data_IF_762838488405
#
_entry.id   IF_762838488405
#
_cell.length_a   1.000
_cell.length_b   1.000
_cell.length_c   1.000
_cell.angle_alpha   90.00
_cell.angle_beta   90.00
_cell.angle_gamma   90.00
#
_symmetry.space_group_name_H-M   'P 1'
#
loop_
_entity.id
_entity.type
_entity.pdbx_description
1 polymer ?
#
# COMPACT_ATOMS: atom_id res chain seq x y z
N UNK A 1 -22.73 -44.46 10.40
CA UNK A 1 -21.64 -43.61 9.14
C UNK A 1 -22.33 -42.99 8.74
N UNK A 2 -21.94 -41.49 8.81
CA UNK A 2 -22.32 -40.80 7.69
C UNK A 2 -21.55 -39.06 8.14
N UNK A 3 -20.33 -39.72 7.75
CA UNK A 3 -19.52 -38.15 8.66
C UNK A 3 -19.87 -36.91 8.24
N UNK A 4 -20.34 -36.12 9.62
CA UNK A 4 -20.29 -34.89 9.63
C UNK A 4 -19.11 -34.20 9.09
N UNK A 5 -18.92 -33.84 8.06
CA UNK A 5 -18.05 -32.74 7.43
C UNK A 5 -17.91 -31.59 8.33
N UNK A 6 -16.87 -31.36 9.48
CA UNK A 6 -16.35 -30.62 10.26
C UNK A 6 -15.66 -29.52 9.15
N UNK A 7 -16.91 -28.75 9.01
CA UNK A 7 -16.72 -27.22 8.40
C UNK A 7 -16.10 -26.21 9.19
N UNK A 8 -15.59 -25.28 8.77
CA UNK A 8 -14.97 -24.03 9.30
C UNK A 8 -14.30 -24.32 10.90
N UNK A 9 -12.73 -24.91 10.97
CA UNK A 9 -12.17 -23.89 11.46
C UNK A 9 -10.60 -23.28 11.24
N UNK A 10 -11.11 -22.57 10.29
CA UNK A 10 -10.02 -21.72 9.62
C UNK A 10 -10.29 -19.58 10.14
N UNK A 11 -10.88 -20.11 11.47
CA UNK A 11 -11.45 -18.58 11.82
C UNK A 11 -10.95 -17.11 11.15
N UNK A 12 -9.70 -16.90 12.00
CA UNK A 12 -9.21 -15.55 11.38
C UNK A 12 -8.16 -15.59 10.98
N UNK A 13 -7.20 -16.87 11.75
CA UNK A 13 -5.68 -16.89 11.19
C UNK A 13 -5.45 -16.90 9.57
N UNK A 14 -5.96 -17.63 9.50
CA UNK A 14 -6.26 -18.46 8.08
C UNK A 14 -6.69 -17.09 6.74
N UNK A 15 -7.53 -16.52 6.98
CA UNK A 15 -7.52 -15.62 6.25
C UNK A 15 -6.28 -14.12 6.34
N UNK A 16 -5.43 -14.26 7.40
CA UNK A 16 -4.13 -13.47 7.61
C UNK A 16 -2.98 -14.42 6.88
N UNK A 17 -3.29 -15.68 6.88
CA UNK A 17 -1.61 -16.30 6.99
C UNK A 17 -1.97 -16.78 4.97
N UNK A 18 -3.19 -17.02 4.80
CA UNK A 18 -3.33 -17.27 3.54
C UNK A 18 -4.72 -16.18 3.18
N UNK A 19 -4.30 -15.16 2.05
CA UNK A 19 -4.46 -14.11 2.21
C UNK A 19 -5.29 -14.06 0.20
N UNK A 20 -6.16 -13.50 -0.16
CA UNK A 20 -6.98 -13.73 -0.85
C UNK A 20 -5.51 -12.97 -1.98
N UNK A 21 -5.72 -13.13 -3.51
CA UNK A 21 -5.60 -12.07 -4.34
C UNK A 21 -4.96 -10.59 -4.28
N UNK A 22 -6.44 -10.29 -3.55
CA UNK A 22 -6.24 -8.66 -3.62
C UNK A 22 -5.85 -8.42 -2.31
N UNK A 23 -5.90 -8.87 -0.95
CA UNK A 23 -5.25 -8.35 0.05
C UNK A 23 -3.91 -8.87 0.17
N UNK A 24 -3.51 -9.40 -0.74
CA UNK A 24 -2.16 -10.11 -0.64
C UNK A 24 -1.05 -9.32 -2.08
N UNK A 25 -1.99 -8.67 -2.67
CA UNK A 25 -1.46 -6.96 -3.69
C UNK A 25 -1.28 -6.05 -2.16
N UNK A 26 -2.51 -5.89 -1.41
CA UNK A 26 -2.40 -4.87 -0.36
C UNK A 26 -0.80 -4.99 0.81
N UNK A 27 -0.78 -6.86 0.98
CA UNK A 27 0.08 -6.70 1.54
C UNK A 27 1.64 -6.55 1.33
N UNK A 28 2.04 -7.08 -0.16
CA UNK A 28 3.03 -6.56 -0.64
C UNK A 28 3.28 -4.97 -0.95
N UNK A 29 2.49 -3.94 -1.53
CA UNK A 29 1.82 -2.33 -1.31
C UNK A 29 2.37 -2.04 0.15
N UNK A 30 2.06 -2.17 1.06
CA UNK A 30 2.42 -2.03 2.48
C UNK A 30 3.44 -2.34 3.01
N UNK A 31 3.65 -3.65 2.65
CA UNK A 31 5.28 -4.33 2.85
C UNK A 31 6.37 -3.56 2.39
N UNK A 32 6.52 -3.54 0.94
CA UNK A 32 7.26 -2.79 0.76
C UNK A 32 7.49 -1.22 0.71
N UNK A 33 6.49 -0.55 0.97
CA UNK A 33 6.66 1.03 1.40
C UNK A 33 7.32 0.82 3.09
N UNK A 34 6.92 -0.19 3.20
CA UNK A 34 6.85 0.35 5.09
C UNK A 34 8.88 0.01 5.21
N UNK A 35 9.31 -0.85 4.33
CA UNK A 35 10.42 -0.68 4.21
C UNK A 35 11.10 0.44 3.24
N UNK A 36 11.04 0.85 2.07
CA UNK A 36 11.31 2.12 1.82
C UNK A 36 11.35 2.91 2.62
N UNK A 37 10.55 3.48 3.61
CA UNK A 37 10.37 4.48 4.87
C UNK A 37 10.85 3.78 5.67
N UNK A 38 11.34 2.69 6.29
CA UNK A 38 12.77 2.44 7.11
C UNK A 38 14.00 3.00 6.66
N UNK A 39 13.94 2.09 5.37
CA UNK A 39 15.84 2.26 4.59
C UNK A 39 15.86 3.97 4.54
N UNK A 40 14.25 4.96 4.47
CA UNK A 40 14.84 6.29 3.96
C UNK A 40 14.98 6.89 5.72
N UNK A 41 14.34 6.36 7.08
CA UNK A 41 14.29 6.49 8.18
C UNK A 41 16.06 6.36 8.48
N UNK A 42 16.78 4.88 8.40
CA UNK A 42 17.80 4.83 8.29
C UNK A 42 18.76 5.63 7.36
N UNK A 43 18.94 6.29 6.27
CA UNK A 43 19.52 6.87 6.02
C UNK A 43 19.37 8.45 6.25
N UNK A 44 18.85 8.95 6.91
CA UNK A 44 18.10 10.20 7.22
C UNK A 44 17.23 10.94 6.60
N UNK A 45 16.88 10.42 5.48
CA UNK A 45 15.89 11.04 4.23
C UNK A 45 14.80 11.16 4.26
N UNK A 46 14.01 10.68 5.89
CA UNK A 46 13.09 10.85 6.01
C UNK A 46 12.13 12.18 6.09
N UNK A 47 12.69 13.22 6.92
CA UNK A 47 12.01 14.04 7.42
C UNK A 47 13.33 15.00 7.45
N UNK A 48 13.88 16.59 7.54
CA UNK A 48 14.83 17.57 7.24
C UNK A 48 15.30 17.57 8.40
N UNK A 49 14.24 17.34 9.83
CA UNK A 49 15.14 17.99 11.16
C UNK A 49 14.83 16.37 11.92
N UNK A 50 14.10 15.70 11.46
CA UNK A 50 13.14 14.81 12.74
C UNK A 50 13.36 13.18 12.10
N UNK A 51 14.12 12.14 12.89
CA UNK A 51 14.32 10.78 12.58
C UNK A 51 13.20 9.98 13.44
N UNK A 52 12.36 9.42 12.74
CA UNK A 52 11.24 8.24 13.75
C UNK A 52 11.54 7.49 14.33
N UNK A 53 10.83 6.93 14.88
CA UNK A 53 11.04 6.02 16.36
C UNK A 53 9.25 5.29 15.31
N UNK A 54 9.70 4.27 14.45
CA UNK A 54 8.07 3.38 14.09
C UNK A 54 7.61 3.15 15.68
N UNK A 55 8.05 2.28 16.71
CA UNK A 55 7.72 2.21 17.89
C UNK A 55 6.95 3.05 18.67
N UNK A 56 7.32 4.35 18.50
CA UNK A 56 7.05 5.56 19.53
C UNK A 56 5.50 5.75 18.07
N UNK A 57 5.98 5.68 16.82
CA UNK A 57 4.76 6.39 15.52
C UNK A 57 2.99 5.55 16.08
N UNK A 58 3.56 4.22 15.74
CA UNK A 58 2.38 3.04 15.69
C UNK A 58 1.60 2.89 17.30
N UNK A 59 2.95 3.29 17.96
CA UNK A 59 1.98 3.28 19.62
C UNK A 59 1.13 4.32 20.27
N UNK A 60 1.38 5.53 19.41
CA UNK A 60 1.25 6.66 19.60
C UNK A 60 1.56 7.14 21.37
N UNK A 61 2.98 7.11 20.86
CA UNK A 61 4.21 7.62 21.67
C UNK A 61 4.09 6.85 23.10
N UNK A 62 3.33 5.57 23.54
CA UNK A 62 3.19 4.48 24.48
C UNK A 62 4.60 4.36 24.84
N UNK A 63 5.29 3.80 23.96
CA UNK A 63 6.40 2.86 23.83
C UNK A 63 7.30 3.63 23.80
N UNK A 64 7.71 4.65 23.21
CA UNK A 64 9.05 5.64 23.08
C UNK A 64 8.52 6.51 22.40
N UNK A 65 8.93 7.80 22.54
CA UNK A 65 8.98 9.51 21.47
C UNK A 65 8.81 9.02 19.71
N UNK A 66 7.92 9.45 19.30
CA UNK A 66 7.72 8.85 18.14
C UNK A 66 8.65 9.44 17.02
N UNK A 67 8.88 10.96 17.59
CA UNK A 67 10.36 11.77 16.70
C UNK A 67 11.05 12.41 17.45
N UNK A 68 12.64 11.73 16.95
CA UNK A 68 13.78 12.54 17.65
C UNK A 68 14.38 13.54 16.48
N UNK A 69 15.13 13.88 17.27
CA UNK A 69 15.93 15.42 16.55
C UNK A 69 17.35 14.60 15.93
N UNK A 70 17.37 14.42 14.74
CA UNK A 70 18.61 14.24 13.75
C UNK A 70 20.03 14.11 14.45
N UNK A 71 20.18 14.86 15.23
CA UNK A 71 21.80 15.23 15.74
C UNK A 71 21.28 14.75 16.87
N UNK A 72 21.03 13.99 17.91
CA UNK A 72 20.28 13.70 19.32
C UNK A 72 20.01 11.55 19.12
N UNK A 73 19.51 12.06 18.36
CA UNK A 73 18.31 10.96 18.02
C UNK A 73 19.31 9.63 17.78
N UNK A 74 18.76 8.13 18.57
CA UNK A 74 19.74 7.23 17.97
C UNK A 74 19.69 6.76 16.78
N UNK A 75 20.61 6.26 15.78
CA UNK A 75 20.22 5.81 14.67
C UNK A 75 19.50 4.73 14.65
N UNK A 76 19.38 3.74 15.42
CA UNK A 76 18.69 2.85 15.50
C UNK A 76 18.04 2.14 16.85
N UNK A 77 16.50 1.89 16.87
CA UNK A 77 15.82 1.52 18.03
C UNK A 77 14.68 0.32 17.88
N UNK A 78 14.75 -0.78 19.01
CA UNK A 78 14.05 -1.79 19.14
C UNK A 78 13.08 -1.69 17.85
N UNK A 79 12.16 -0.95 18.22
CA UNK A 79 10.77 -0.56 17.68
C UNK A 79 10.90 -0.68 15.91
N UNK A 80 12.27 -0.13 15.26
CA UNK A 80 12.59 -0.25 14.28
C UNK A 80 12.80 -0.93 13.83
N UNK A 81 13.25 -1.98 14.50
CA UNK A 81 13.39 -3.75 13.97
C UNK A 81 12.30 -4.68 14.11
N UNK A 82 11.45 -4.18 15.42
CA UNK A 82 10.03 -4.63 15.08
C UNK A 82 9.65 -4.43 13.75
N UNK A 83 9.06 -3.12 13.34
CA UNK A 83 8.49 -2.43 12.11
C UNK A 83 8.73 -3.32 10.92
N UNK A 84 10.63 -3.31 11.01
CA UNK A 84 11.18 -4.23 9.66
C UNK A 84 10.48 -5.18 9.82
N UNK A 85 10.88 -6.27 10.71
CA UNK A 85 10.18 -7.26 10.76
C UNK A 85 8.38 -7.46 10.47
N UNK A 86 7.81 -6.69 10.87
CA UNK A 86 6.50 -6.48 10.14
C UNK A 86 6.15 -6.76 9.09
N UNK A 87 6.48 -5.40 7.81
CA UNK A 87 6.66 -5.19 6.64
C UNK A 87 7.48 -6.31 5.91
N UNK A 88 8.64 -6.89 6.51
CA UNK A 88 9.05 -8.19 5.59
C UNK A 88 8.04 -9.42 5.98
N UNK A 89 7.33 -9.65 7.06
CA UNK A 89 6.65 -10.62 7.00
C UNK A 89 5.35 -10.66 6.14
N UNK A 90 4.56 -9.30 5.99
CA UNK A 90 3.46 -8.65 4.82
C UNK A 90 4.40 -8.89 3.94
N UNK A 91 5.56 -8.29 3.38
CA UNK A 91 5.65 -8.61 2.17
C UNK A 91 6.01 -10.37 1.37
N UNK A 92 6.41 -10.83 2.57
CA UNK A 92 6.92 -12.54 2.46
C UNK A 92 5.39 -12.98 2.63
N UNK A 93 4.57 -12.66 3.07
CA UNK A 93 2.96 -13.45 3.00
C UNK A 93 2.57 -13.15 1.65
N UNK A 94 2.37 -12.08 0.96
CA UNK A 94 1.91 -11.33 -0.06
C UNK A 94 2.44 -12.13 -1.02
N UNK A 95 3.76 -11.75 -1.10
CA UNK A 95 4.23 -12.43 -2.80
C UNK A 95 4.33 -13.99 -2.76
N UNK A 96 4.48 -14.94 -1.42
CA UNK A 96 4.01 -16.13 -1.27
C UNK A 96 2.70 -16.45 -1.35
N UNK A 97 1.67 -15.82 -1.23
CA UNK A 97 0.58 -16.11 -1.64
C UNK A 97 -0.36 -15.86 -3.52
N UNK A 98 0.69 -14.49 -4.05
CA UNK A 98 0.49 -14.56 -4.79
C UNK A 98 1.49 -15.14 -6.00
N UNK A 99 2.43 -15.92 -5.63
CA UNK A 99 3.16 -16.80 -6.59
C UNK A 99 2.16 -18.06 -6.65
N UNK A 100 1.12 -18.72 -5.54
CA UNK A 100 0.55 -20.02 -4.88
C UNK A 100 -0.85 -19.45 -5.72
N UNK A 101 -1.49 -18.19 -6.09
CA UNK A 101 -2.68 -17.99 -6.88
C UNK A 101 -2.86 -17.62 -8.17
N UNK A 102 -1.34 -17.19 -8.83
CA UNK A 102 -1.25 -16.63 -9.84
C UNK A 102 -0.87 -17.92 -11.22
N UNK A 103 -1.10 -17.98 -11.93
CA UNK A 103 -0.71 -19.06 -13.07
C UNK A 103 1.21 -18.85 -13.56
N UNK A 104 1.25 -17.85 -13.80
CA UNK A 104 2.46 -17.33 -14.33
C UNK A 104 3.48 -16.60 -12.53
N UNK A 105 2.95 -17.03 -11.10
CA UNK A 105 3.43 -16.64 -10.36
C UNK A 105 3.77 -15.29 -10.23
N UNK A 106 4.93 -15.10 -9.42
CA UNK A 106 5.69 -14.01 -9.19
C UNK A 106 5.72 -12.82 -10.54
N UNK A 107 6.35 -13.82 -11.70
CA UNK A 107 6.61 -13.28 -13.24
C UNK A 107 5.34 -12.22 -13.49
N UNK A 108 4.17 -13.26 -13.62
CA UNK A 108 2.95 -12.92 -13.71
C UNK A 108 2.46 -11.46 -12.96
N UNK A 109 2.64 -11.49 -12.24
CA UNK A 109 2.15 -10.47 -11.33
C UNK A 109 3.41 -8.98 -11.06
N UNK A 110 4.59 -9.74 -11.66
CA UNK A 110 5.72 -7.97 -11.92
C UNK A 110 5.59 -7.51 -13.65
N UNK A 111 4.79 -8.38 -13.97
CA UNK A 111 4.45 -8.01 -15.43
C UNK A 111 2.65 -7.04 -15.01
N UNK A 112 2.23 -7.59 -14.66
CA UNK A 112 0.84 -6.55 -14.21
C UNK A 112 1.08 -5.30 -13.40
N UNK A 113 2.69 -5.03 -12.80
CA UNK A 113 2.39 -3.70 -12.44
C UNK A 113 3.06 -2.96 -13.75
N UNK A 114 3.77 -3.37 -14.60
CA UNK A 114 3.95 -2.35 -15.79
C UNK A 114 3.05 -2.55 -16.74
N UNK A 115 2.31 -3.84 -17.10
CA UNK A 115 1.55 -3.97 -18.26
C UNK A 115 -0.10 -4.24 -17.83
N UNK A 116 -0.91 -2.87 -17.43
CA UNK A 116 -2.00 -2.65 -16.95
C UNK A 116 -2.57 -1.16 -17.81
N UNK A 117 -4.01 -1.59 -17.47
CA UNK A 117 -4.94 -0.35 -18.16
C UNK A 117 -4.75 0.90 -18.06
N UNK A 118 -4.17 1.07 -16.70
CA UNK A 118 -4.11 2.76 -16.03
C UNK A 118 -3.25 3.44 -17.18
N UNK A 119 -2.10 2.94 -17.95
CA UNK A 119 -1.62 3.95 -19.32
C UNK A 119 -2.23 3.98 -20.17
N UNK A 120 -3.10 3.18 -21.05
CA UNK A 120 -4.30 3.68 -21.90
C UNK A 120 -5.00 4.35 -21.14
N UNK A 121 -5.77 4.24 -20.00
CA UNK A 121 -6.45 4.64 -19.46
C UNK A 121 -6.41 6.30 -19.77
N UNK A 122 -5.08 6.99 -19.10
CA UNK A 122 -4.38 8.51 -19.06
C UNK A 122 -4.73 8.80 -20.23
N UNK A 123 -4.45 8.37 -21.51
CA UNK A 123 -4.69 9.05 -22.81
C UNK A 123 -5.83 8.82 -23.09
N UNK A 124 -7.04 8.47 -22.60
CA UNK A 124 -8.37 8.44 -23.03
C UNK A 124 -8.92 7.19 -23.82
N UNK A 125 -7.63 6.20 -24.16
CA UNK A 125 -7.89 5.09 -25.28
C UNK A 125 -8.75 4.02 -24.67
N UNK A 126 -9.08 3.99 -23.58
CA UNK A 126 -9.97 3.14 -23.29
C UNK A 126 -10.61 3.30 -22.09
N UNK A 127 -11.79 2.83 -22.04
CA UNK A 127 -12.94 3.04 -20.63
C UNK A 127 -13.62 4.39 -20.23
N UNK A 128 -13.43 5.12 -20.71
CA UNK A 128 -13.98 6.53 -20.60
C UNK A 128 -13.84 7.49 -20.05
N UNK A 129 -14.15 8.73 -19.48
CA UNK A 129 -14.04 10.06 -19.29
C UNK A 129 -13.51 9.55 -17.62
N UNK A 130 -14.41 8.89 -16.84
CA UNK A 130 -14.32 8.62 -15.39
C UNK A 130 -12.80 7.66 -15.28
N UNK A 131 -12.27 6.94 -16.06
CA UNK A 131 -11.54 5.69 -15.89
C UNK A 131 -10.28 6.82 -16.38
N UNK A 132 -10.23 7.55 -17.21
CA UNK A 132 -9.21 8.46 -17.61
C UNK A 132 -9.44 9.59 -16.37
N UNK A 133 -10.31 10.05 -15.73
CA UNK A 133 -9.83 10.78 -14.62
C UNK A 133 -9.63 10.12 -13.64
N UNK A 134 -9.70 8.77 -13.04
CA UNK A 134 -9.50 8.22 -12.04
C UNK A 134 -7.85 7.79 -12.47
N UNK A 135 -7.86 7.74 -13.61
CA UNK A 135 -5.83 7.15 -13.86
C UNK A 135 -5.06 8.75 -13.61
N UNK A 136 -5.51 9.70 -13.74
CA UNK A 136 -5.21 11.13 -13.71
C UNK A 136 -4.73 11.00 -12.18
N UNK A 137 -5.93 10.72 -11.26
CA UNK A 137 -6.06 11.47 -9.91
C UNK A 137 -4.79 10.29 -9.64
N UNK A 138 -4.69 8.87 -9.89
CA UNK A 138 -3.61 7.88 -9.43
C UNK A 138 -2.11 8.39 -9.76
N UNK A 139 -1.84 9.19 -10.96
CA UNK A 139 -0.31 9.41 -11.27
C UNK A 139 -0.22 10.34 -10.37
N UNK A 140 -1.39 11.70 -10.30
CA UNK A 140 -0.72 13.15 -9.62
C UNK A 140 -0.77 12.26 -8.44
N UNK A 141 -1.39 11.58 -7.53
CA UNK A 141 -1.38 11.45 -6.03
C UNK A 141 -0.07 10.94 -5.75
N UNK A 142 0.35 9.47 -6.56
CA UNK A 142 1.94 9.21 -6.47
C UNK A 142 3.06 9.54 -6.89
N UNK A 143 2.41 10.40 -7.73
CA UNK A 143 3.68 11.51 -8.36
C UNK A 143 4.24 12.12 -7.74
N UNK A 144 2.85 13.22 -6.93
CA UNK A 144 3.16 14.28 -5.74
C UNK A 144 4.10 13.97 -4.69
N UNK A 145 3.38 12.72 -4.28
CA UNK A 145 3.83 12.29 -2.92
C UNK A 145 5.21 11.82 -3.56
N UNK A 146 6.29 11.50 -4.64
CA UNK A 146 7.03 10.81 -4.48
C UNK A 146 8.22 12.14 -4.86
N UNK A 147 7.72 13.03 -5.85
CA UNK A 147 8.40 14.10 -6.19
C UNK A 147 8.43 15.08 -4.97
N UNK A 148 7.15 15.15 -3.77
CA UNK A 148 7.95 16.11 -2.96
C UNK A 148 8.71 15.27 -1.84
N UNK A 149 8.33 14.18 -1.69
CA UNK A 149 9.73 13.13 -0.70
C UNK A 149 10.75 13.08 -1.34
N UNK A 150 11.15 13.38 -2.25
CA UNK A 150 12.92 13.37 -3.15
C UNK A 150 12.94 14.58 -3.05
N UNK A 151 12.29 15.99 -3.11
CA UNK A 151 12.86 16.96 -3.65
C UNK A 151 13.04 17.86 -1.73
N UNK A 152 12.01 17.50 -1.32
CA UNK A 152 11.94 18.41 0.47
C UNK A 152 12.08 17.36 1.30
N UNK A 153 12.42 15.81 1.57
CA UNK A 153 12.87 15.13 1.98
C UNK A 153 11.50 14.81 3.09
N UNK A 154 10.18 14.87 2.58
CA UNK A 154 8.70 15.31 2.90
C UNK A 154 8.26 14.12 3.18
N UNK A 155 8.66 12.80 3.48
CA UNK A 155 7.93 11.49 3.93
C UNK A 155 7.00 11.23 4.60
N UNK A 156 7.40 11.76 5.50
CA UNK A 156 6.54 11.32 6.92
C UNK A 156 5.23 12.88 7.06
N UNK A 157 5.49 14.13 5.66
CA UNK A 157 4.50 14.77 5.78
C UNK A 157 3.24 14.60 6.02
N UNK A 158 2.06 14.90 6.95
CA UNK A 158 0.45 14.49 7.20
C UNK A 158 0.10 15.45 6.51
N UNK A 159 -0.09 16.86 5.70
CA UNK A 159 0.08 17.50 4.92
C UNK A 159 0.21 16.98 3.31
N UNK A 160 1.21 16.56 2.97
CA UNK A 160 1.78 15.97 2.05
C UNK A 160 1.21 15.02 1.52
N UNK A 161 0.91 13.99 2.48
CA UNK A 161 0.10 12.39 2.72
C UNK A 161 -1.04 12.93 2.16
N UNK A 162 -1.88 13.65 3.26
CA UNK A 162 -4.02 14.15 2.77
C UNK A 162 -3.54 14.63 1.30
N UNK A 163 -3.22 14.81 0.74
CA UNK A 163 -3.23 15.62 -0.59
C UNK A 163 -3.32 14.52 -1.71
N UNK A 164 -2.11 13.45 -1.43
CA UNK A 164 -1.86 12.36 -1.93
C UNK A 164 -3.05 11.34 -2.08
N UNK A 165 -3.09 11.00 -0.44
CA UNK A 165 -4.17 9.80 -0.64
C UNK A 165 -5.50 10.30 -0.93
N UNK A 166 -6.20 11.61 -0.91
CA UNK A 166 -7.42 12.18 -1.46
C UNK A 166 -7.08 11.69 -3.00
N UNK A 167 -6.28 12.19 -3.30
CA UNK A 167 -6.44 11.61 -4.95
C UNK A 167 -6.22 10.23 -5.64
N UNK A 168 -5.27 9.33 -4.56
CA UNK A 168 -5.25 8.12 -4.80
C UNK A 168 -6.65 7.47 -4.54
N UNK A 169 -7.34 7.64 -3.61
CA UNK A 169 -8.60 7.38 -3.27
C UNK A 169 -9.58 7.87 -4.28
N UNK A 170 -9.80 8.63 -4.86
CA UNK A 170 -10.46 9.10 -6.03
C UNK A 170 -10.37 8.55 -7.01
N UNK A 171 -8.95 8.24 -7.25
CA UNK A 171 -8.53 7.42 -8.40
C UNK A 171 -8.87 6.09 -8.39
N UNK A 172 -8.66 5.13 -7.20
CA UNK A 172 -9.25 3.79 -7.38
C UNK A 172 -11.12 4.09 -7.13
N UNK A 173 -11.49 5.08 -6.72
CA UNK A 173 -13.17 5.19 -6.43
C UNK A 173 -14.07 5.35 -8.17
N UNK A 174 -12.85 6.47 -8.51
CA UNK A 174 -13.30 6.40 -10.50
C UNK A 174 -13.14 5.63 -11.00
N UNK A 175 -12.02 4.88 -11.04
CA UNK A 175 -11.83 3.26 -11.64
C UNK A 175 -12.63 2.71 -11.35
N UNK A 176 -13.10 1.89 -10.07
CA UNK A 176 -13.93 1.32 -9.60
C UNK A 176 -15.38 1.79 -10.65
N UNK A 177 -16.13 3.03 -9.76
CA UNK A 177 -17.28 3.27 -10.76
C UNK A 177 -17.76 3.06 -12.26
N UNK A 178 -16.26 3.54 -13.18
CA UNK A 178 -16.73 3.12 -14.75
C UNK A 178 -16.46 1.60 -15.00
N UNK A 179 -16.33 0.69 -14.04
CA UNK A 179 -16.78 -0.66 -14.09
C UNK A 179 -18.22 -1.08 -13.70
N UNK A 180 -18.94 0.14 -12.95
CA UNK A 180 -20.05 -0.96 -12.51
C UNK A 180 -21.00 -1.03 -13.77
N UNK A 181 -21.93 -2.44 -13.56
CA UNK A 181 -22.70 -2.39 -14.52
C UNK A 181 -23.93 -1.36 -14.61
N UNK A 182 -24.50 -0.83 -16.53
CA UNK A 182 -25.64 0.40 -16.00
C UNK A 182 -26.36 -0.36 -15.26
N UNK A 183 -27.62 0.73 -14.37
CA UNK A 183 -28.28 0.21 -13.80
C UNK A 183 -29.60 -0.36 -14.59
N UNK A 184 -30.35 -1.13 -13.64
CA UNK A 184 -31.66 -1.51 -15.03
C UNK A 184 -32.28 -0.28 -14.70
N UNK A 185 -32.05 0.59 -16.12
CA UNK A 185 -33.66 1.18 -16.77
C UNK A 185 -34.94 1.17 -16.52
N UNK A 186 -35.30 -0.22 -15.65
CA UNK A 186 -36.80 -0.26 -16.02
C UNK A 186 -37.96 -0.06 -15.07
N UNK A 187 -37.61 1.12 -13.97
CA UNK A 187 -38.15 1.78 -13.25
C UNK A 187 -38.57 3.05 -13.70
N UNK A 188 -39.03 3.49 -15.36
CA UNK A 188 -39.80 5.09 -15.48
C UNK A 188 -41.31 4.35 -16.09
#
# INVERSE_FOLDING_TARGET
MSSEETTQSGGLADIFLNPSATLSKWYVAVGAWGLVLAVLNMMGQIHPTYRVSWGGLLTFEALADAFGNKDDAPFFVIGDGVFIAACLALLGLGLRSLNDQTEDGLAGFARSLVLNDTWPALVGSKGGLMRAVGAWCLLLGFGFYIAYGVMYTGWIDVGVYSVSITLVAFGFALNAASRAPPGDETVM
#
